data_IF_881102996797
#
_entry.id   IF_881102996797
#
_cell.length_a   1.000
_cell.length_b   1.000
_cell.length_c   1.000
_cell.angle_alpha   90.00
_cell.angle_beta   90.00
_cell.angle_gamma   90.00
#
_symmetry.space_group_name_H-M   'P 1'
#
loop_
_entity.id
_entity.type
_entity.pdbx_description
1 polymer ?
#
# COMPACT_ATOMS: atom_id res chain seq x y z
N UNK A 1 -12.43 -61.95 15.32
CA UNK A 1 -11.78 -61.35 16.00
C UNK A 1 -11.14 -59.91 15.30
N UNK A 2 -11.49 -59.34 14.37
CA UNK A 2 -11.00 -58.13 13.28
C UNK A 2 -10.95 -56.94 14.53
N UNK A 3 -9.74 -56.30 14.64
CA UNK A 3 -8.88 -55.48 15.36
C UNK A 3 -8.65 -54.16 14.37
N UNK A 4 -9.52 -53.18 14.44
CA UNK A 4 -9.63 -52.02 13.20
C UNK A 4 -8.83 -50.96 14.60
N UNK A 5 -7.41 -50.87 13.99
CA UNK A 5 -6.84 -49.89 14.30
C UNK A 5 -6.77 -48.81 13.77
N UNK A 6 -7.87 -47.81 13.44
CA UNK A 6 -7.91 -46.65 12.86
C UNK A 6 -7.16 -45.79 13.26
N UNK A 7 -5.74 -45.60 12.66
CA UNK A 7 -4.96 -44.52 12.68
C UNK A 7 -4.85 -42.99 11.86
N UNK A 8 -5.44 -42.42 12.66
CA UNK A 8 -5.29 -40.55 12.02
C UNK A 8 -4.30 -39.85 11.64
N UNK A 9 -4.04 -39.99 10.72
CA UNK A 9 -2.59 -39.22 10.27
C UNK A 9 -2.58 -38.04 10.46
N UNK A 10 -2.16 -37.14 11.10
CA UNK A 10 -2.02 -35.79 11.38
C UNK A 10 -1.27 -34.87 10.46
N UNK A 11 -1.70 -34.13 9.57
CA UNK A 11 -0.87 -33.25 8.79
C UNK A 11 -1.62 -32.44 7.91
N UNK A 12 -2.88 -31.92 7.91
CA UNK A 12 -3.71 -31.11 7.13
C UNK A 12 -3.31 -29.75 7.50
N UNK A 13 -2.82 -28.87 6.69
CA UNK A 13 -2.10 -27.49 7.01
C UNK A 13 -3.75 -26.59 6.63
N UNK A 14 -4.09 -26.39 8.08
CA UNK A 14 -5.66 -25.47 7.57
C UNK A 14 -5.05 -24.02 7.47
N UNK A 15 -5.65 -23.27 6.72
CA UNK A 15 -5.81 -21.71 6.63
C UNK A 15 -6.06 -21.28 7.66
N UNK A 16 -5.62 -20.47 8.28
CA UNK A 16 -5.67 -19.97 9.84
C UNK A 16 -5.28 -20.35 10.99
N UNK A 17 -3.95 -21.32 10.33
CA UNK A 17 -3.09 -22.10 11.78
C UNK A 17 -2.52 -21.23 12.92
N UNK A 18 -1.62 -21.64 13.76
CA UNK A 18 -0.88 -21.16 14.65
C UNK A 18 0.47 -20.13 14.44
N UNK A 19 0.48 -20.93 12.79
CA UNK A 19 1.31 -19.54 11.84
C UNK A 19 0.87 -18.30 11.34
N UNK A 20 -0.08 -18.20 10.68
CA UNK A 20 -0.87 -17.07 10.43
C UNK A 20 -0.76 -16.48 11.45
N UNK A 21 -1.64 -16.78 12.68
CA UNK A 21 -1.47 -15.65 14.17
C UNK A 21 -0.51 -15.26 14.55
N UNK A 22 0.59 -15.76 14.37
CA UNK A 22 1.91 -15.10 15.14
C UNK A 22 2.55 -14.50 13.48
N UNK A 23 2.30 -14.93 12.67
CA UNK A 23 2.99 -13.83 11.59
C UNK A 23 1.84 -12.20 11.66
N UNK A 24 0.69 -12.61 11.66
CA UNK A 24 -0.23 -10.99 12.30
C UNK A 24 0.33 -10.61 13.33
N UNK A 25 0.31 -11.28 14.56
CA UNK A 25 0.65 -10.52 15.76
C UNK A 25 2.11 -9.81 15.71
N UNK A 26 3.29 -9.92 14.94
CA UNK A 26 4.42 -9.42 14.78
C UNK A 26 4.31 -8.46 13.57
N UNK A 27 3.31 -8.65 12.79
CA UNK A 27 3.42 -7.34 12.00
C UNK A 27 2.49 -6.26 12.78
N UNK A 28 1.82 -6.69 13.29
CA UNK A 28 1.04 -5.69 14.18
C UNK A 28 1.83 -5.01 15.02
N UNK A 29 2.54 -5.76 15.74
CA UNK A 29 3.73 -5.35 16.52
C UNK A 29 4.90 -4.50 15.80
N UNK A 30 5.43 -4.72 14.91
CA UNK A 30 6.32 -4.23 13.82
C UNK A 30 5.48 -2.72 13.29
N UNK A 31 4.37 -2.83 12.99
CA UNK A 31 3.50 -1.59 12.72
C UNK A 31 3.31 -0.72 13.75
N UNK A 32 3.16 -0.77 14.84
CA UNK A 32 3.22 0.15 16.43
C UNK A 32 4.39 0.77 16.39
N UNK A 33 5.67 -0.28 16.37
CA UNK A 33 6.77 -0.04 16.83
C UNK A 33 7.59 1.14 15.42
N UNK A 34 7.02 1.38 14.50
CA UNK A 34 7.26 1.56 13.10
C UNK A 34 6.53 3.33 13.25
N UNK A 35 5.60 3.59 13.79
CA UNK A 35 4.38 4.25 13.91
C UNK A 35 4.92 4.88 15.12
N UNK A 36 5.54 4.67 16.24
CA UNK A 36 6.15 5.11 17.82
C UNK A 36 7.69 5.94 17.40
N UNK A 37 8.43 4.60 16.65
CA UNK A 37 9.84 5.30 16.84
C UNK A 37 10.65 5.43 15.53
N UNK A 38 9.97 5.23 14.11
CA UNK A 38 10.50 4.83 13.27
C UNK A 38 11.11 3.52 12.74
N UNK A 39 11.58 3.50 11.85
CA UNK A 39 12.94 2.98 11.05
C UNK A 39 14.24 2.27 11.75
N UNK A 40 15.11 3.57 12.41
CA UNK A 40 16.03 3.66 12.71
C UNK A 40 15.55 2.76 14.30
N UNK A 41 14.72 2.76 15.03
CA UNK A 41 14.20 1.84 16.01
C UNK A 41 13.57 1.12 16.02
N UNK A 42 13.68 0.09 15.15
CA UNK A 42 12.69 -0.99 14.70
C UNK A 42 13.63 -1.89 15.19
N UNK A 43 13.25 -2.86 16.20
CA UNK A 43 14.33 -3.91 16.95
C UNK A 43 13.50 -5.00 16.92
N UNK A 44 14.20 -6.30 16.02
CA UNK A 44 13.25 -7.25 16.20
C UNK A 44 13.36 -8.46 17.64
N UNK A 45 13.79 -8.20 18.79
CA UNK A 45 13.97 -8.78 19.70
C UNK A 45 12.58 -8.11 20.48
N UNK A 46 12.66 -6.44 20.34
CA UNK A 46 11.46 -5.90 21.12
C UNK A 46 9.91 -6.06 19.83
N UNK A 47 10.05 -6.24 18.68
CA UNK A 47 8.74 -6.50 18.19
C UNK A 47 8.57 -8.27 18.83
N UNK A 48 9.53 -9.44 18.75
CA UNK A 48 9.02 -10.59 19.45
C UNK A 48 8.51 -10.37 20.47
N UNK A 49 9.41 -9.71 21.51
CA UNK A 49 8.18 -9.02 22.75
C UNK A 49 7.34 -8.79 23.21
N UNK A 50 6.73 -7.92 22.45
CA UNK A 50 5.72 -6.88 22.20
C UNK A 50 4.64 -7.90 21.51
N UNK A 51 4.79 -8.60 20.56
CA UNK A 51 4.05 -9.48 19.60
C UNK A 51 4.05 -11.31 20.96
N UNK A 52 4.56 -11.38 22.17
CA UNK A 52 4.28 -12.49 22.39
C UNK A 52 5.21 -13.82 22.03
N UNK A 53 5.87 -13.51 21.54
CA UNK A 53 6.48 -14.51 20.41
C UNK A 53 8.17 -14.67 21.12
N UNK A 54 8.83 -16.03 20.95
CA UNK A 54 10.09 -15.86 20.91
C UNK A 54 10.89 -15.68 19.83
N UNK A 55 11.96 -14.93 20.36
CA UNK A 55 13.07 -14.51 19.41
C UNK A 55 13.68 -15.02 18.48
N UNK A 56 13.94 -16.44 18.47
CA UNK A 56 14.51 -17.13 17.48
C UNK A 56 13.09 -16.77 16.50
N UNK A 57 12.13 -17.33 17.08
CA UNK A 57 10.89 -17.21 15.31
C UNK A 57 10.47 -16.18 14.74
N UNK A 58 11.55 -15.12 15.16
CA UNK A 58 11.63 -13.91 14.54
C UNK A 58 12.08 -13.68 13.56
N UNK A 59 13.69 -13.82 14.26
CA UNK A 59 14.98 -14.12 13.29
C UNK A 59 14.79 -15.14 12.36
N UNK A 60 14.46 -16.14 12.32
CA UNK A 60 14.70 -17.11 11.43
C UNK A 60 13.24 -17.00 10.68
N UNK A 61 12.24 -16.31 10.79
CA UNK A 61 11.04 -16.13 9.58
C UNK A 61 11.51 -14.94 8.93
N UNK A 62 12.08 -13.60 9.58
CA UNK A 62 12.04 -12.35 9.09
C UNK A 62 13.51 -11.60 8.51
N UNK A 63 14.45 -12.46 9.61
CA UNK A 63 16.37 -12.35 9.27
C UNK A 63 16.61 -11.03 10.03
N UNK A 64 15.59 -9.91 9.58
CA UNK A 64 16.59 -8.17 9.17
C UNK A 64 15.12 -7.73 9.32
N UNK A 65 15.43 -6.21 10.21
CA UNK A 65 13.93 -5.00 10.12
C UNK A 65 13.44 -4.71 8.93
N UNK A 66 14.29 -4.77 7.87
CA UNK A 66 13.98 -4.86 6.50
C UNK A 66 12.72 -5.63 6.02
N UNK A 67 13.50 -7.21 6.21
CA UNK A 67 12.76 -8.23 6.06
C UNK A 67 11.38 -8.25 6.73
N UNK A 68 11.31 -7.52 7.58
CA UNK A 68 9.70 -7.48 8.52
C UNK A 68 8.77 -6.52 7.83
N UNK A 69 9.65 -5.46 7.41
CA UNK A 69 9.53 -4.40 6.58
C UNK A 69 8.27 -4.79 5.21
N UNK A 70 9.23 -5.47 4.70
CA UNK A 70 8.51 -5.99 3.61
C UNK A 70 7.82 -7.24 3.59
N UNK A 71 7.61 -7.63 4.42
CA UNK A 71 6.88 -8.95 4.63
C UNK A 71 5.02 -8.23 5.29
N UNK A 72 5.30 -6.58 6.01
CA UNK A 72 4.30 -6.02 6.57
C UNK A 72 3.99 -5.47 5.34
N UNK A 73 4.64 -4.67 4.22
CA UNK A 73 3.89 -4.15 3.02
C UNK A 73 3.22 -4.83 1.98
N UNK A 74 3.98 -6.36 2.01
CA UNK A 74 3.59 -7.21 1.42
C UNK A 74 1.40 -7.84 1.84
N UNK A 75 1.51 -7.31 3.13
CA UNK A 75 0.62 -8.07 4.09
C UNK A 75 -0.88 -6.72 3.85
N UNK A 76 -0.04 -5.44 3.72
CA UNK A 76 -0.96 -4.13 3.64
C UNK A 76 -1.39 -3.90 2.40
N UNK A 77 -0.73 -4.89 1.06
CA UNK A 77 -0.89 -5.07 -0.43
C UNK A 77 -2.40 -6.12 -0.67
N UNK A 78 -1.88 -7.24 0.03
CA UNK A 78 -3.00 -8.21 0.47
C UNK A 78 -4.09 -7.92 0.92
N UNK A 79 -3.98 -7.09 1.65
CA UNK A 79 -5.24 -6.77 2.43
C UNK A 79 -6.15 -5.38 2.44
N UNK A 80 -5.34 -4.92 1.12
CA UNK A 80 -6.24 -3.59 0.31
C UNK A 80 -7.40 -3.37 -0.01
N UNK A 81 -8.20 -2.65 0.75
CA UNK A 81 -9.47 -2.07 0.14
C UNK A 81 -9.77 -1.90 -1.32
N UNK A 82 -11.04 -2.88 -1.65
CA UNK A 82 -11.33 -2.56 -3.21
C UNK A 82 -10.84 -0.69 -3.12
N UNK A 83 -11.37 -0.47 -4.18
CA UNK A 83 -11.84 1.05 -5.02
C UNK A 83 -13.47 0.74 -4.66
N UNK A 84 -13.75 2.30 -4.06
CA UNK A 84 -14.67 3.14 -4.14
C UNK A 84 -15.47 3.14 -5.98
N UNK A 85 -16.50 2.77 -6.60
CA UNK A 85 -16.87 3.13 -7.84
C UNK A 85 -18.51 4.11 -7.59
N UNK A 86 -18.25 4.97 -8.10
CA UNK A 86 -18.98 6.31 -7.77
C UNK A 86 -19.94 6.12 -9.29
N UNK A 87 -19.07 5.61 -10.22
CA UNK A 87 -19.28 5.88 -11.87
C UNK A 87 -19.25 7.47 -12.28
N UNK A 88 -18.61 7.97 -11.99
CA UNK A 88 -17.97 9.32 -12.39
C UNK A 88 -16.35 9.26 -12.31
N UNK A 89 -15.35 9.69 -13.00
CA UNK A 89 -14.22 10.07 -12.67
C UNK A 89 -14.12 10.70 -11.52
N UNK A 90 -14.79 12.12 -11.38
CA UNK A 90 -14.83 12.89 -10.85
C UNK A 90 -14.55 12.08 -9.03
N UNK A 91 -15.80 11.55 -8.74
CA UNK A 91 -16.29 10.71 -7.57
C UNK A 91 -15.20 9.75 -7.04
N UNK A 92 -14.92 9.31 -8.50
CA UNK A 92 -13.87 7.52 -8.03
C UNK A 92 -12.48 8.85 -7.36
N UNK A 93 -11.84 9.81 -8.17
CA UNK A 93 -10.69 10.27 -7.74
C UNK A 93 -10.60 10.61 -6.40
N UNK A 94 -11.84 11.49 -6.11
CA UNK A 94 -12.13 12.08 -5.06
C UNK A 94 -12.16 10.89 -3.68
N UNK A 95 -12.95 10.33 -3.86
CA UNK A 95 -12.69 8.73 -3.36
C UNK A 95 -11.33 8.28 -2.93
N UNK A 96 -10.29 8.08 -4.08
CA UNK A 96 -9.05 7.81 -3.96
C UNK A 96 -8.27 8.52 -2.56
N UNK A 97 -8.51 9.73 -3.18
CA UNK A 97 -7.97 11.02 -2.09
C UNK A 97 -8.32 11.19 -1.28
N UNK A 98 -9.29 10.90 -0.68
CA UNK A 98 -9.96 10.89 0.95
C UNK A 98 -9.35 9.52 2.02
N UNK A 99 -9.40 8.63 0.89
CA UNK A 99 -8.86 7.39 1.75
C UNK A 99 -7.59 7.25 1.78
N UNK A 100 -6.41 7.95 0.72
CA UNK A 100 -5.10 8.21 0.95
C UNK A 100 -4.91 9.65 2.09
N UNK A 101 -5.86 10.58 1.98
CA UNK A 101 -5.88 11.64 3.27
C UNK A 101 -5.96 10.59 4.24
N UNK A 102 -7.22 10.32 4.51
CA UNK A 102 -7.78 9.44 6.27
C UNK A 102 -6.36 8.86 6.61
N UNK A 103 -6.04 7.82 5.59
CA UNK A 103 -4.67 7.11 5.74
C UNK A 103 -3.45 7.79 6.74
N UNK A 104 -3.11 8.89 5.64
CA UNK A 104 -1.51 9.82 6.21
C UNK A 104 -1.90 10.56 7.05
N UNK A 105 -3.25 10.95 7.48
CA UNK A 105 -3.88 11.80 8.67
C UNK A 105 -4.06 10.88 10.06
N UNK A 106 -4.08 9.51 9.65
CA UNK A 106 -4.05 8.69 11.12
C UNK A 106 -3.07 9.06 11.51
N UNK A 107 -3.21 8.79 13.38
CA UNK A 107 -1.83 8.97 14.36
C UNK A 107 -1.33 8.05 14.08
N UNK A 108 -1.60 6.32 13.93
CA UNK A 108 -0.39 5.15 13.41
C UNK A 108 -0.14 4.81 12.09
N UNK A 109 -0.84 5.05 10.85
CA UNK A 109 -1.11 4.87 9.73
C UNK A 109 0.15 6.46 9.30
N UNK A 110 0.22 7.66 9.59
CA UNK A 110 1.13 8.36 8.84
C UNK A 110 1.94 8.62 9.27
N UNK A 111 2.55 8.56 10.66
CA UNK A 111 3.99 7.57 11.28
C UNK A 111 4.50 6.49 10.72
N UNK A 112 3.25 5.35 10.65
CA UNK A 112 4.61 4.25 9.99
C UNK A 112 4.73 4.23 8.46
N UNK A 113 3.67 4.89 7.48
CA UNK A 113 4.18 5.48 6.20
C UNK A 113 5.17 6.39 6.07
N UNK A 114 5.49 7.29 6.96
CA UNK A 114 6.82 7.83 7.02
C UNK A 114 8.06 6.88 7.54
N UNK A 115 8.03 6.29 8.00
CA UNK A 115 9.37 5.25 8.60
C UNK A 115 9.29 4.47 7.61
N UNK A 116 8.26 3.92 6.76
CA UNK A 116 8.48 3.07 6.04
C UNK A 116 8.92 3.35 4.46
N UNK A 117 8.73 4.66 4.35
CA UNK A 117 9.15 5.69 3.19
C UNK A 117 10.92 5.90 3.67
N UNK A 118 11.25 6.20 4.69
CA UNK A 118 12.34 6.23 5.13
C UNK A 118 13.72 5.48 4.79
N UNK A 119 13.12 4.13 5.51
CA UNK A 119 13.55 2.63 4.88
C UNK A 119 14.08 2.39 3.66
N UNK A 120 12.87 2.49 3.00
CA UNK A 120 13.28 2.78 1.56
C UNK A 120 14.15 3.28 0.84
N UNK A 121 14.54 4.65 1.47
CA UNK A 121 15.65 5.56 1.12
C UNK A 121 16.95 5.22 1.03
N UNK A 122 17.52 4.23 2.34
CA UNK A 122 18.35 3.75 2.58
C UNK A 122 18.84 2.38 2.84
N UNK A 123 17.27 1.50 2.44
CA UNK A 123 17.59 0.12 2.25
C UNK A 123 16.51 -0.79 0.92
N UNK A 124 17.84 -0.96 0.02
CA UNK A 124 17.15 -1.82 -1.54
C UNK A 124 15.76 -2.41 -1.31
N UNK A 125 15.53 -3.47 0.00
CA UNK A 125 14.75 -4.47 -0.16
C UNK A 125 13.33 -3.92 0.69
N UNK A 126 13.76 -2.93 1.30
CA UNK A 126 12.64 -2.22 1.74
C UNK A 126 11.90 -1.35 0.69
N UNK A 127 12.80 -0.80 -0.13
CA UNK A 127 12.52 -0.04 -1.24
C UNK A 127 11.82 -0.75 -2.39
N UNK A 128 11.99 -2.06 -2.53
CA UNK A 128 11.48 -3.33 -3.73
C UNK A 128 10.03 -3.40 -3.02
N UNK A 129 10.14 -3.52 -1.46
CA UNK A 129 8.47 -3.89 -1.00
C UNK A 129 7.44 -2.90 -1.40
N UNK A 130 8.32 -1.52 -0.86
CA UNK A 130 7.38 -0.25 -1.48
C UNK A 130 7.41 0.02 -2.48
N UNK A 131 7.58 -0.38 -3.52
CA UNK A 131 7.19 -0.36 -5.10
C UNK A 131 6.15 -1.00 -5.33
N UNK A 132 6.56 -2.23 -4.88
CA UNK A 132 5.14 -3.65 -5.27
C UNK A 132 4.09 -2.99 -4.19
N UNK A 133 3.92 -2.53 -3.25
CA UNK A 133 2.82 -2.12 -2.28
C UNK A 133 2.45 -0.65 -3.34
N UNK A 134 2.70 -0.15 -3.70
CA UNK A 134 2.54 0.77 -4.84
C UNK A 134 1.94 0.28 -6.37
N UNK A 135 2.64 0.10 -6.60
CA UNK A 135 2.24 -1.05 -7.93
C UNK A 135 1.02 -1.90 -7.72
N UNK A 136 0.50 -2.68 -6.63
CA UNK A 136 -0.86 -3.06 -6.42
C UNK A 136 -1.91 -2.03 -6.17
N UNK A 137 -1.54 -1.08 -5.58
CA UNK A 137 -2.47 0.67 -5.19
C UNK A 137 -3.18 1.08 -6.29
N UNK A 138 -1.77 1.20 -7.06
CA UNK A 138 -1.94 2.11 -8.74
C UNK A 138 -2.80 1.40 -9.31
N UNK A 139 -2.58 0.13 -9.32
CA UNK A 139 -3.30 -0.83 -10.45
C UNK A 139 -4.80 -1.51 -9.89
N UNK A 140 -5.25 -1.00 -8.46
CA UNK A 140 -6.69 -1.22 -7.76
C UNK A 140 -7.42 -0.05 -8.23
N UNK A 141 -6.94 0.93 -8.43
CA UNK A 141 -7.46 2.08 -8.70
C UNK A 141 -7.53 2.65 -10.20
N UNK A 142 -6.81 2.44 -11.00
CA UNK A 142 -6.32 2.42 -12.36
C UNK A 142 -7.48 1.93 -13.27
N UNK A 143 -8.38 1.32 -12.91
CA UNK A 143 -9.69 0.68 -13.86
C UNK A 143 -10.84 2.46 -14.25
N UNK A 144 -10.44 2.93 -12.63
CA UNK A 144 -11.85 4.35 -12.90
C UNK A 144 -11.52 4.76 -13.84
N UNK A 145 -10.17 4.59 -14.25
CA UNK A 145 -9.84 5.78 -15.34
C UNK A 145 -9.74 5.53 -16.75
N UNK A 146 -9.60 4.17 -16.27
CA UNK A 146 -10.39 3.03 -17.83
C UNK A 146 -11.81 3.58 -18.34
N UNK A 147 -12.40 3.48 -17.34
CA UNK A 147 -13.87 3.00 -17.65
C UNK A 147 -14.25 4.88 -17.63
N UNK A 148 -13.71 5.62 -17.78
CA UNK A 148 -14.09 6.97 -17.67
C UNK A 148 -13.44 7.22 -18.85
N UNK A 149 -12.92 7.16 -19.91
CA UNK A 149 -12.39 6.44 -21.00
C UNK A 149 -13.34 6.14 -21.71
N UNK A 150 -14.11 5.03 -21.57
CA UNK A 150 -14.89 3.98 -22.19
C UNK A 150 -15.94 4.89 -22.26
N UNK A 151 -16.19 6.02 -21.05
CA UNK A 151 -17.53 6.67 -20.79
C UNK A 151 -17.45 7.93 -22.04
N UNK A 152 -16.40 8.44 -22.49
CA UNK A 152 -15.81 9.43 -22.91
C UNK A 152 -15.44 10.80 -22.00
N UNK A 153 -15.67 10.27 -20.77
CA UNK A 153 -14.79 11.60 -19.95
C UNK A 153 -13.66 12.08 -20.28
N UNK A 154 -12.74 11.21 -21.05
CA UNK A 154 -11.53 11.75 -21.32
C UNK A 154 -10.65 11.01 -22.37
N UNK A 155 -9.63 11.68 -23.09
CA UNK A 155 -8.98 11.42 -23.92
C UNK A 155 -8.79 9.52 -24.74
N UNK A 156 -8.64 9.21 -25.44
CA UNK A 156 -8.17 7.77 -25.70
C UNK A 156 -6.82 7.83 -25.34
N UNK A 157 -6.00 6.82 -24.90
CA UNK A 157 -4.61 6.85 -24.48
C UNK A 157 -4.41 7.21 -23.44
N UNK A 158 -5.18 7.60 -22.81
CA UNK A 158 -5.01 8.42 -21.19
C UNK A 158 -4.23 7.04 -20.34
N UNK A 159 -2.63 7.32 -19.60
CA UNK A 159 -2.18 6.71 -18.78
C UNK A 159 -3.23 6.91 -17.28
N UNK A 160 -3.55 5.28 -17.28
CA UNK A 160 -4.64 5.47 -16.28
C UNK A 160 -3.61 5.39 -14.81
N UNK A 161 -2.86 5.09 -14.65
CA UNK A 161 -1.89 5.14 -13.65
C UNK A 161 -1.21 6.22 -13.13
N UNK A 162 -0.60 7.40 -14.16
CA UNK A 162 0.04 8.45 -14.24
C UNK A 162 -1.36 9.24 -13.15
N UNK A 163 -2.88 9.12 -13.78
CA UNK A 163 -3.56 9.92 -13.37
C UNK A 163 -3.49 9.50 -11.99
N UNK A 164 -3.90 8.27 -11.43
CA UNK A 164 -3.59 7.79 -10.26
C UNK A 164 -2.60 8.38 -9.09
N UNK A 165 -1.66 8.27 -9.80
CA UNK A 165 -0.05 8.77 -9.33
C UNK A 165 -0.45 10.00 -8.60
N UNK A 166 -1.01 10.94 -10.05
CA UNK A 166 -0.81 11.91 -10.00
C UNK A 166 -1.98 12.47 -8.40
N UNK A 167 -3.13 12.22 -8.42
CA UNK A 167 -3.91 12.41 -7.21
C UNK A 167 -3.40 12.13 -5.90
N UNK A 168 -2.41 11.07 -5.33
CA UNK A 168 -1.60 10.95 -4.13
C UNK A 168 -0.15 11.68 -3.95
N UNK A 169 -0.24 12.07 -5.05
CA UNK A 169 1.79 12.32 -4.68
C UNK A 169 1.55 13.85 -4.30
N UNK A 170 0.53 15.16 -4.34
CA UNK A 170 0.68 16.32 -3.29
C UNK A 170 0.08 15.81 -2.28
N UNK A 171 -0.40 14.39 -2.08
CA UNK A 171 -0.76 14.60 -0.56
C UNK A 171 1.07 14.22 0.33
N UNK A 172 0.90 13.21 -0.18
CA UNK A 172 2.70 12.89 0.23
C UNK A 172 3.01 13.79 0.31
N UNK A 173 3.62 14.53 -0.63
CA UNK A 173 4.35 15.90 -0.47
C UNK A 173 4.21 16.92 1.10
N UNK A 174 2.73 16.41 1.20
CA UNK A 174 2.54 17.31 2.64
C UNK A 174 3.03 16.52 4.07
N UNK A 175 3.06 15.06 3.44
CA UNK A 175 3.22 14.50 5.05
C UNK A 175 4.92 14.51 4.89
N UNK A 176 5.69 14.53 4.05
CA UNK A 176 7.30 13.98 3.92
C UNK A 176 7.37 15.02 3.82
N UNK A 177 7.41 16.40 3.21
CA UNK A 177 8.07 17.68 2.50
C UNK A 177 8.10 18.46 3.46
N UNK A 178 6.57 18.99 4.02
CA UNK A 178 5.86 20.35 4.41
C UNK A 178 5.52 19.55 5.90
N UNK A 179 5.53 18.33 6.72
CA UNK A 179 5.26 18.00 7.60
C UNK A 179 3.22 18.04 8.08
N UNK A 180 2.66 18.81 7.57
CA UNK A 180 1.59 19.31 7.48
C UNK A 180 0.68 18.17 6.91
N UNK A 181 -0.35 16.93 8.19
CA UNK A 181 -1.28 16.24 7.87
C UNK A 181 -2.26 16.58 6.47
N UNK A 182 -2.65 15.72 5.27
CA UNK A 182 -3.40 16.43 4.29
C UNK A 182 -4.56 16.37 4.93
N UNK A 183 -5.46 17.88 5.00
CA UNK A 183 -6.48 18.14 5.28
C UNK A 183 -7.99 17.23 4.20
N UNK A 184 -9.05 17.66 3.96
CA UNK A 184 -10.19 17.36 3.11
C UNK A 184 -10.19 18.63 1.89
N UNK A 185 -9.57 19.15 2.59
CA UNK A 185 -9.35 20.47 0.63
C UNK A 185 -8.29 20.17 0.48
N UNK A 186 -7.16 19.54 0.72
CA UNK A 186 -5.91 19.06 -0.01
C UNK A 186 -6.48 17.84 -0.27
N UNK A 187 -7.07 16.82 -0.38
CA UNK A 187 -7.85 16.11 -1.09
C UNK A 187 -8.60 16.16 -2.02
N UNK A 188 -9.70 16.86 -1.83
CA UNK A 188 -10.28 17.47 -2.65
C UNK A 188 -9.67 18.32 -4.19
N UNK A 189 -8.37 19.47 -3.52
CA UNK A 189 -7.38 19.87 -4.65
C UNK A 189 -6.72 18.64 -5.60
N UNK A 190 -6.30 17.60 -4.85
CA UNK A 190 -5.56 16.39 -5.46
C UNK A 190 -6.14 15.86 -6.49
N UNK A 191 -7.42 15.47 -6.00
CA UNK A 191 -8.60 14.83 -6.96
C UNK A 191 -8.85 15.69 -8.28
N UNK A 192 -8.89 16.96 -8.34
CA UNK A 192 -9.60 17.78 -8.98
C UNK A 192 -8.30 18.41 -10.35
N UNK A 193 -7.39 18.46 -9.12
CA UNK A 193 -6.17 18.84 -10.15
C UNK A 193 -6.29 17.53 -11.57
N UNK A 194 -6.08 16.69 -10.81
CA UNK A 194 -5.68 15.16 -11.84
C UNK A 194 -6.55 14.92 -12.82
N UNK A 195 -7.88 15.30 -12.33
CA UNK A 195 -9.15 15.46 -13.04
C UNK A 195 -9.28 16.12 -14.15
N UNK A 196 -8.85 17.42 -13.59
CA UNK A 196 -8.58 18.72 -14.87
C UNK A 196 -7.48 18.56 -16.16
N UNK A 197 -6.71 17.91 -15.45
CA UNK A 197 -5.22 17.41 -16.23
C UNK A 197 -5.40 16.15 -17.13
N UNK A 198 -6.53 15.39 -16.71
CA UNK A 198 -6.81 14.25 -17.48
C UNK A 198 -7.75 14.53 -18.41
N UNK A 199 -8.63 15.46 -17.98
CA UNK A 199 -9.72 15.98 -19.42
C UNK A 199 -8.43 16.69 -20.23
N UNK A 200 -7.81 17.45 -19.92
CA UNK A 200 -6.81 18.38 -20.80
C UNK A 200 -5.76 17.13 -21.94
N UNK A 201 -6.10 16.41 -21.46
CA UNK A 201 -4.81 15.27 -22.11
C UNK A 201 -3.36 15.19 -21.66
N UNK A 202 -3.36 15.82 -20.71
CA UNK A 202 -2.00 15.38 -19.86
C UNK A 202 -1.36 14.71 -19.79
N UNK A 203 -2.44 13.73 -19.81
CA UNK A 203 -1.46 12.27 -19.22
C UNK A 203 -1.42 11.51 -20.89
N UNK A 204 -1.97 11.74 -21.46
CA UNK A 204 -2.25 10.86 -22.58
C UNK A 204 -0.36 10.51 -23.22
N UNK A 205 -0.18 9.10 -23.07
CA UNK A 205 1.01 9.00 -24.00
C UNK A 205 1.25 9.92 -25.50
N UNK A 206 2.13 10.85 -25.60
CA UNK A 206 2.04 10.94 -27.11
C UNK A 206 2.45 10.04 -27.88
N UNK A 207 1.23 10.23 -28.95
CA UNK A 207 1.60 9.26 -30.15
C UNK A 207 3.39 8.87 -30.61
N UNK A 208 3.63 7.85 -31.23
CA UNK A 208 4.52 7.97 -31.59
C UNK A 208 4.60 9.35 -32.74
N UNK A 209 5.94 9.92 -32.94
CA UNK A 209 5.84 10.93 -33.53
C UNK A 209 5.84 10.56 -35.25
N UNK A 210 5.50 11.15 -36.05
CA UNK A 210 5.43 10.84 -37.26
C UNK A 210 6.62 11.46 -37.84
N UNK A 211 6.91 9.27 -38.42
CA UNK A 211 8.27 9.45 -38.93
C UNK A 211 8.43 10.32 -39.79
N UNK A 212 9.31 11.16 -39.86
CA UNK A 212 9.46 12.76 -40.86
C UNK A 212 9.41 11.58 -42.33
N UNK A 213 8.91 12.36 -43.28
CA UNK A 213 8.79 11.85 -44.79
C UNK A 213 10.03 12.30 -44.96
#
# INVERSE_FOLDING_TARGET
>A
MASDGESTEPGTLRPGGRTARVRAAVLDAAGDLLAEGGFDRLDLAEVARRAEVGKTTVYRRWGTPSGLVADLLGDMAEQSAPRTETGSLDGDLLANADLVRRTLADPRQGPLFRAVIAAAGTDPRAAEALHRFYTVRVAEWAPCVRQAVARGELPPGTDAEEVVRSVSAPLYYRLLTTGTPPDAAAAERAARAAAAAARAGVFTAAGPEPAGG
#
